data_IF_862673493445
#
_entry.id   IF_862673493445
#
_cell.length_a   1.000
_cell.length_b   1.000
_cell.length_c   1.000
_cell.angle_alpha   90.00
_cell.angle_beta   90.00
_cell.angle_gamma   90.00
#
_symmetry.space_group_name_H-M   'P 1'
#
loop_
_entity.id
_entity.type
_entity.pdbx_description
1 polymer ?
#
# COMPACT_ATOMS: atom_id res chain seq x y z
N UNK A 1 63.44 18.65 -28.64
CA UNK A 1 64.32 17.80 -28.95
C UNK A 1 64.98 17.09 -28.91
N UNK A 2 65.22 15.76 -28.52
CA UNK A 2 64.65 14.61 -29.55
C UNK A 2 64.78 13.60 -29.23
N UNK A 3 63.79 12.71 -29.67
CA UNK A 3 63.03 11.08 -30.06
C UNK A 3 64.18 10.52 -29.99
N UNK A 4 64.01 9.29 -29.04
CA UNK A 4 64.72 8.01 -29.01
C UNK A 4 63.48 6.97 -28.87
N UNK A 5 63.49 5.51 -30.00
CA UNK A 5 62.38 4.99 -30.68
C UNK A 5 63.06 3.73 -29.94
N UNK A 6 61.95 2.68 -29.58
CA UNK A 6 61.72 1.02 -29.52
C UNK A 6 62.54 0.06 -30.14
N UNK A 7 63.21 -0.84 -29.40
CA UNK A 7 63.40 -2.25 -30.25
C UNK A 7 63.15 -3.29 -29.17
N UNK A 8 61.86 -3.78 -29.35
CA UNK A 8 61.54 -5.37 -29.71
C UNK A 8 62.13 -6.08 -28.82
N UNK A 9 61.77 -7.30 -28.28
CA UNK A 9 62.40 -8.61 -27.77
C UNK A 9 60.65 -9.41 -26.83
N UNK A 10 60.20 -10.14 -26.45
CA UNK A 10 60.57 -11.28 -27.17
C UNK A 10 58.61 -12.10 -27.00
N UNK A 11 58.62 -13.04 -27.92
CA UNK A 11 57.03 -14.09 -28.15
C UNK A 11 56.95 -14.97 -27.00
N UNK A 12 55.77 -14.60 -26.66
CA UNK A 12 54.77 -15.43 -26.01
C UNK A 12 53.73 -16.36 -26.37
N UNK A 13 54.13 -17.71 -26.77
CA UNK A 13 52.87 -18.46 -27.28
C UNK A 13 51.92 -18.54 -27.14
N UNK A 14 50.41 -19.25 -27.97
CA UNK A 14 49.54 -19.60 -27.95
C UNK A 14 49.06 -20.13 -26.77
N UNK A 15 47.81 -20.02 -25.88
CA UNK A 15 47.13 -21.28 -25.45
C UNK A 15 45.51 -20.51 -25.06
N UNK A 16 44.82 -21.22 -26.27
CA UNK A 16 43.26 -21.44 -25.36
C UNK A 16 43.14 -21.48 -23.84
N UNK A 17 42.30 -21.46 -23.47
CA UNK A 17 41.92 -21.56 -22.48
C UNK A 17 40.32 -20.32 -21.99
N UNK A 18 38.93 -20.69 -22.65
CA UNK A 18 38.02 -21.21 -22.26
C UNK A 18 37.04 -20.24 -21.63
N UNK A 19 35.92 -20.38 -22.14
CA UNK A 19 34.76 -19.77 -21.83
C UNK A 19 34.40 -20.56 -20.95
N UNK A 20 33.54 -19.80 -20.15
CA UNK A 20 32.44 -20.27 -19.04
C UNK A 20 32.53 -20.05 -17.15
N UNK A 21 32.06 -19.26 -16.97
CA UNK A 21 30.82 -19.42 -15.75
C UNK A 21 30.21 -17.96 -15.34
N UNK A 22 29.04 -18.05 -16.45
CA UNK A 22 28.18 -16.65 -15.56
C UNK A 22 27.26 -17.58 -14.97
N UNK A 23 27.36 -18.08 -13.82
CA UNK A 23 26.11 -18.48 -12.92
C UNK A 23 25.36 -17.83 -12.77
N UNK A 24 24.78 -17.23 -13.59
CA UNK A 24 23.10 -16.32 -13.25
C UNK A 24 22.27 -17.45 -12.34
N UNK A 25 21.82 -17.15 -10.98
CA UNK A 25 21.08 -17.74 -9.90
C UNK A 25 19.93 -17.72 -10.47
N UNK A 26 18.87 -18.02 -11.42
CA UNK A 26 17.02 -17.98 -11.51
C UNK A 26 16.95 -17.88 -10.28
N UNK A 27 16.59 -17.01 -9.34
CA UNK A 27 15.85 -17.17 -8.46
C UNK A 27 14.08 -17.26 -9.18
N UNK A 28 13.48 -18.67 -8.30
CA UNK A 28 12.36 -18.48 -9.05
C UNK A 28 11.55 -17.18 -8.56
N UNK A 29 11.40 -16.56 -9.33
CA UNK A 29 9.74 -15.28 -8.99
C UNK A 29 8.71 -16.09 -8.42
N UNK A 30 8.54 -16.43 -7.42
CA UNK A 30 7.37 -16.64 -6.71
C UNK A 30 6.23 -15.98 -7.30
N UNK A 31 5.31 -15.97 -7.33
CA UNK A 31 4.48 -15.71 -8.24
C UNK A 31 3.70 -15.46 -7.04
N UNK A 32 3.73 -14.91 -5.90
CA UNK A 32 2.17 -15.00 -5.08
C UNK A 32 0.82 -14.42 -5.63
N UNK A 33 -0.07 -15.28 -6.58
CA UNK A 33 -1.18 -15.65 -6.83
C UNK A 33 -1.81 -14.63 -6.00
N UNK A 34 -2.30 -13.47 -6.67
CA UNK A 34 -3.02 -12.40 -5.78
C UNK A 34 -4.40 -13.24 -5.02
N UNK A 35 -4.76 -13.79 -3.85
CA UNK A 35 -5.45 -14.54 -3.55
C UNK A 35 -6.44 -14.26 -4.32
N UNK A 36 -7.71 -14.86 -4.38
CA UNK A 36 -9.38 -14.21 -4.09
C UNK A 36 -9.55 -14.33 -3.06
N UNK A 37 -9.36 -13.27 -2.33
CA UNK A 37 -9.48 -12.84 -1.08
C UNK A 37 -10.69 -12.28 -0.76
N UNK A 38 -12.21 -12.87 -0.78
CA UNK A 38 -13.31 -12.37 -0.89
C UNK A 38 -13.34 -11.42 0.76
N UNK A 39 -13.39 -10.18 0.99
CA UNK A 39 -13.27 -9.37 1.74
C UNK A 39 -14.18 -9.99 3.05
N UNK A 40 -14.05 -10.45 4.26
CA UNK A 40 -15.21 -11.16 5.17
C UNK A 40 -15.39 -9.95 5.98
N UNK A 41 -16.85 -10.09 6.73
CA UNK A 41 -17.51 -9.19 7.44
C UNK A 41 -17.59 -7.65 7.54
N UNK A 42 -17.93 -7.27 6.09
CA UNK A 42 -18.16 -5.81 5.40
C UNK A 42 -19.66 -6.03 6.14
N UNK A 43 -19.58 -4.57 6.75
CA UNK A 43 -21.11 -4.74 7.35
C UNK A 43 -22.42 -3.13 6.72
N UNK A 44 -20.63 -2.38 5.56
CA UNK A 44 -21.08 -1.30 5.93
C UNK A 44 -21.02 -1.16 4.35
N UNK A 45 -19.93 -1.44 3.67
CA UNK A 45 -19.21 -1.45 2.39
C UNK A 45 -18.75 -2.53 1.59
N UNK A 46 -19.68 -2.69 0.60
CA UNK A 46 -19.52 -3.81 -0.27
C UNK A 46 -18.58 -4.20 -0.86
N UNK A 47 -17.79 -5.73 -0.85
CA UNK A 47 -17.09 -6.01 -1.59
C UNK A 47 -16.47 -6.03 -3.47
N UNK A 48 -15.89 -5.18 -3.55
CA UNK A 48 -15.55 -4.53 -4.42
C UNK A 48 -14.45 -4.80 -4.82
N UNK A 49 -13.67 -5.72 -3.98
CA UNK A 49 -11.99 -6.33 -3.91
C UNK A 49 -10.87 -5.15 -4.37
N UNK A 50 -9.98 -4.93 -5.30
CA UNK A 50 -9.24 -3.78 -5.75
C UNK A 50 -10.16 -2.48 -5.04
N UNK A 51 -10.75 -2.30 -5.42
CA UNK A 51 -11.39 -0.88 -4.94
C UNK A 51 -11.47 -1.13 -3.36
N UNK A 52 -11.90 -2.00 -2.75
CA UNK A 52 -12.28 -1.54 -1.37
C UNK A 52 -10.89 -1.57 -0.97
N UNK A 53 -9.67 -2.49 -1.13
CA UNK A 53 -8.50 -2.12 -0.64
C UNK A 53 -7.68 -0.43 -0.72
N UNK A 54 -7.84 -0.21 -2.11
CA UNK A 54 -7.48 1.04 -2.37
C UNK A 54 -8.01 2.25 -1.71
N UNK A 55 -9.68 2.07 -1.47
CA UNK A 55 -10.32 2.67 -0.51
C UNK A 55 -9.61 3.02 0.96
N UNK A 56 -9.53 1.68 1.40
CA UNK A 56 -8.61 1.65 2.88
C UNK A 56 -7.42 2.20 3.12
N UNK A 57 -6.33 2.09 1.80
CA UNK A 57 -5.54 2.54 1.93
C UNK A 57 -5.61 4.12 1.59
N UNK A 58 -6.32 4.77 0.94
CA UNK A 58 -6.69 6.43 0.72
C UNK A 58 -7.23 6.73 2.25
N UNK A 59 -7.80 6.08 2.81
CA UNK A 59 -8.41 6.27 3.89
C UNK A 59 -7.50 6.41 5.02
N UNK A 60 -6.72 5.41 5.21
CA UNK A 60 -5.36 5.09 6.10
C UNK A 60 -4.28 6.39 5.97
N UNK A 61 -3.91 6.72 4.65
CA UNK A 61 -3.19 7.63 4.13
C UNK A 61 -3.69 9.13 4.46
N UNK A 62 -5.25 9.45 4.59
CA UNK A 62 -5.73 10.44 4.77
C UNK A 62 -5.95 10.99 5.84
N UNK A 63 -6.06 9.72 6.74
CA UNK A 63 -6.24 9.94 8.65
C UNK A 63 -4.75 10.24 9.05
N UNK A 64 -3.73 9.76 8.30
CA UNK A 64 -2.24 9.79 8.46
C UNK A 64 -2.10 8.64 9.52
N UNK A 65 -2.48 7.20 9.63
CA UNK A 65 -2.44 5.95 10.55
C UNK A 65 -2.27 5.36 9.92
N UNK A 66 -1.80 3.51 10.55
CA UNK A 66 -1.61 2.62 9.33
C UNK A 66 -2.52 1.68 9.49
N UNK A 67 -2.32 0.52 8.69
CA UNK A 67 -3.70 0.12 8.88
C UNK A 67 -4.08 -0.85 10.22
N UNK A 68 -3.00 -1.00 10.94
CA UNK A 68 -2.73 -1.51 12.23
C UNK A 68 -3.53 -0.90 13.27
N UNK A 69 -3.65 0.68 13.28
CA UNK A 69 -4.72 1.32 14.06
C UNK A 69 -5.92 0.83 14.03
N UNK A 70 -6.90 0.21 12.94
CA UNK A 70 -8.00 -0.10 13.05
C UNK A 70 -8.15 -1.58 12.69
N UNK A 71 -7.08 -2.60 12.61
CA UNK A 71 -7.12 -4.04 11.80
C UNK A 71 -5.97 -4.67 12.69
N UNK A 72 -6.37 -5.45 12.39
CA UNK A 72 -5.62 -6.95 13.33
C UNK A 72 -4.74 -7.01 11.85
N UNK A 73 -2.59 -7.39 11.99
CA UNK A 73 -2.78 -7.63 11.14
C UNK A 73 -2.59 -9.32 10.42
N UNK A 74 -3.03 -9.00 9.18
CA UNK A 74 -3.62 -10.81 9.10
C UNK A 74 -4.55 -11.25 9.41
N UNK A 75 -5.57 -10.52 9.80
CA UNK A 75 -6.57 -11.01 9.86
C UNK A 75 -7.68 -9.31 9.95
N UNK A 76 -7.69 -8.73 8.97
CA UNK A 76 -8.63 -7.90 8.64
C UNK A 76 -10.00 -7.83 8.98
N UNK A 77 -10.67 -9.27 8.95
CA UNK A 77 -12.16 -9.05 10.00
C UNK A 77 -12.32 -9.37 11.42
N UNK A 78 -11.42 -9.14 11.99
CA UNK A 78 -11.17 -9.01 13.56
C UNK A 78 -11.72 -7.60 13.75
N UNK A 79 -13.07 -8.15 15.01
CA UNK A 79 -13.28 -6.61 15.85
C UNK A 79 -12.80 -6.43 17.12
N UNK A 80 -11.27 -7.21 17.13
CA UNK A 80 -10.81 -6.67 18.31
C UNK A 80 -9.90 -5.15 18.59
N UNK A 81 -9.67 -4.76 17.61
CA UNK A 81 -9.24 -3.19 17.79
C UNK A 81 -10.69 -2.36 17.87
N UNK A 82 -10.79 -1.55 19.03
CA UNK A 82 -11.99 -0.59 19.18
C UNK A 82 -12.45 0.40 18.11
N UNK A 83 -11.41 0.87 17.46
CA UNK A 83 -11.10 2.05 16.36
C UNK A 83 -11.43 1.50 15.35
N UNK A 84 -11.96 0.08 14.92
CA UNK A 84 -12.91 -0.64 13.71
C UNK A 84 -14.51 0.13 13.88
N UNK A 85 -14.69 -0.27 15.47
CA UNK A 85 -16.38 0.11 15.43
C UNK A 85 -16.45 1.69 15.08
N UNK A 86 -15.56 2.39 15.86
CA UNK A 86 -15.96 3.93 15.38
C UNK A 86 -15.73 4.11 13.72
N UNK A 87 -14.66 3.63 13.44
CA UNK A 87 -14.64 3.89 11.48
C UNK A 87 -15.90 3.42 11.31
N UNK A 88 -16.26 2.16 11.34
CA UNK A 88 -17.26 1.74 10.80
C UNK A 88 -19.12 2.59 11.03
N UNK A 89 -19.18 3.52 11.98
CA UNK A 89 -20.24 4.47 12.22
C UNK A 89 -19.70 5.68 11.63
N UNK A 90 -18.24 6.60 11.51
CA UNK A 90 -18.05 7.24 10.52
C UNK A 90 -18.35 6.78 8.88
N UNK A 91 -18.35 5.37 8.67
CA UNK A 91 -18.66 5.14 7.33
C UNK A 91 -19.93 4.86 7.40
N UNK A 92 -20.85 5.18 8.20
CA UNK A 92 -22.60 4.44 8.23
C UNK A 92 -22.62 6.04 8.13
N UNK A 93 -22.25 6.84 8.73
CA UNK A 93 -22.69 8.39 8.90
C UNK A 93 -22.95 9.10 7.69
N UNK A 94 -21.07 8.99 6.74
CA UNK A 94 -21.04 9.62 5.28
C UNK A 94 -21.51 9.01 4.05
N UNK A 95 -22.24 7.68 4.62
CA UNK A 95 -22.94 7.39 3.39
C UNK A 95 -24.34 7.57 3.30
N UNK A 96 -25.06 7.62 4.50
CA UNK A 96 -26.02 7.97 4.82
C UNK A 96 -26.69 9.41 4.28
N UNK A 97 -25.58 10.39 4.32
CA UNK A 97 -26.00 11.95 3.89
C UNK A 97 -24.82 12.40 3.30
N UNK A 98 -24.80 13.52 2.07
CA UNK A 98 -24.00 14.20 1.17
C UNK A 98 -23.96 15.60 2.07
N UNK A 99 -24.89 15.78 3.24
CA UNK A 99 -24.33 17.32 3.92
C UNK A 99 -22.95 17.61 4.51
N UNK A 100 -22.52 17.97 4.02
CA UNK A 100 -20.87 18.52 4.34
C UNK A 100 -20.51 18.09 5.54
N UNK A 101 -21.38 19.51 6.13
CA UNK A 101 -21.19 20.23 7.81
C UNK A 101 -21.63 18.50 8.64
N UNK A 102 -22.66 17.41 8.44
CA UNK A 102 -22.32 16.25 8.99
C UNK A 102 -21.78 15.33 8.94
N UNK A 103 -21.11 15.36 7.59
CA UNK A 103 -19.75 14.31 7.21
C UNK A 103 -18.51 14.96 7.98
N UNK A 104 -18.45 16.27 8.32
CA UNK A 104 -17.22 17.08 8.92
C UNK A 104 -17.45 16.74 10.68
N UNK A 105 -18.88 16.85 11.04
CA UNK A 105 -18.87 16.41 12.59
C UNK A 105 -18.51 14.92 12.70
N UNK A 106 -18.74 14.22 11.83
CA UNK A 106 -18.59 12.54 11.62
C UNK A 106 -17.17 12.18 11.99
N UNK A 107 -16.47 12.99 11.09
CA UNK A 107 -15.16 12.67 10.45
C UNK A 107 -14.05 13.27 11.70
N UNK A 108 -14.77 14.14 13.02
CA UNK A 108 -14.38 14.85 14.32
C UNK A 108 -14.69 14.16 15.29
N UNK A 109 -15.96 13.35 15.08
CA UNK A 109 -16.06 12.14 16.12
C UNK A 109 -14.70 10.73 16.07
N UNK A 110 -14.50 10.57 14.85
CA UNK A 110 -14.18 9.56 14.43
C UNK A 110 -12.59 10.39 15.17
N UNK A 111 -11.62 11.11 14.74
CA UNK A 111 -10.92 12.12 15.06
C UNK A 111 -10.24 11.84 16.64
N UNK A 112 -11.78 12.35 16.97
CA UNK A 112 -11.66 12.31 19.16
C UNK A 112 -11.74 11.06 19.42
N UNK A 113 -12.17 9.77 18.87
CA UNK A 113 -11.92 8.39 19.20
C UNK A 113 -10.50 7.96 19.19
N UNK A 114 -10.12 8.47 18.23
CA UNK A 114 -8.27 7.77 17.94
C UNK A 114 -7.58 8.28 18.53
N UNK A 115 -8.21 9.69 19.05
CA UNK A 115 -7.20 10.15 19.76
C UNK A 115 -5.90 11.32 18.51
N UNK A 116 -6.62 11.72 17.95
CA UNK A 116 -6.22 12.07 16.43
C UNK A 116 -6.55 13.66 16.54
N UNK A 117 -5.67 14.67 16.07
CA UNK A 117 -5.88 15.99 16.47
C UNK A 117 -7.04 16.51 15.68
N UNK A 118 -6.10 16.25 14.08
CA UNK A 118 -6.41 16.42 12.86
C UNK A 118 -6.53 14.95 11.89
N UNK A 119 -6.88 15.05 10.74
CA UNK A 119 -6.68 14.31 9.33
C UNK A 119 -5.45 14.56 8.85
N UNK A 120 -4.34 13.69 8.21
CA UNK A 120 -2.67 14.42 8.06
C UNK A 120 -3.18 15.37 6.90
N UNK A 121 -4.20 14.69 6.22
CA UNK A 121 -4.74 14.40 4.41
C UNK A 121 -6.57 14.86 4.42
N UNK A 122 -7.49 15.88 4.91
CA UNK A 122 -8.58 15.70 4.95
C UNK A 122 -9.28 15.40 2.98
N UNK A 123 -8.67 16.07 2.48
CA UNK A 123 -8.79 15.34 0.92
C UNK A 123 -8.76 14.12 0.63
N UNK A 124 -7.90 13.07 1.17
CA UNK A 124 -7.61 12.06 0.75
C UNK A 124 -8.81 10.94 1.41
N UNK A 125 -9.27 11.70 2.57
CA UNK A 125 -10.29 10.95 3.16
C UNK A 125 -11.79 10.90 2.61
N UNK A 126 -11.71 12.47 2.03
CA UNK A 126 -13.19 12.35 1.07
C UNK A 126 -13.06 11.76 -0.38
N UNK A 127 -11.85 11.86 -0.92
CA UNK A 127 -11.73 10.98 -1.90
C UNK A 127 -11.90 9.64 -2.00
N UNK A 128 -11.73 8.88 -0.69
CA UNK A 128 -11.70 7.26 -0.60
C UNK A 128 -13.36 7.09 -0.30
N UNK A 129 -14.22 8.18 0.10
CA UNK A 129 -15.49 7.89 0.13
C UNK A 129 -15.64 7.69 -1.18
N UNK A 130 -15.46 8.79 -1.96
CA UNK A 130 -16.04 8.53 -3.25
C UNK A 130 -15.98 7.64 -4.45
N UNK A 131 -14.58 7.02 -3.82
CA UNK A 131 -14.20 6.08 -4.56
C UNK A 131 -14.92 4.56 -4.16
N UNK A 132 -15.53 4.40 -2.75
CA UNK A 132 -16.66 3.32 -2.12
C UNK A 132 -17.77 3.72 -2.54
N UNK A 133 -18.25 4.64 -2.54
CA UNK A 133 -19.66 4.98 -3.24
C UNK A 133 -19.98 4.46 -4.69
N UNK A 134 -19.02 4.28 -5.34
CA UNK A 134 -19.20 4.33 -6.90
C UNK A 134 -19.91 2.64 -6.98
N UNK A 135 -20.88 2.20 -7.10
CA UNK A 135 -21.39 0.97 -7.50
C UNK A 135 -21.32 0.91 -8.87
#
# INVERSE_FOLDING_TARGET
>A
MTSQASVIVRSFRFSLFAIALTAFVAAPLATAKAGDHAAKNLKVLLDNGETLEKGMKTLSKGLGVKCNACHVKGDFASEKVPAKEHGRTFLKAVLETTDKPKREAALTELLKAMKLKQAKKPALVWSAFDSLKKK
#
